data_IF_590759075763
#
_entry.id   IF_590759075763
#
_cell.length_a   1.000
_cell.length_b   1.000
_cell.length_c   1.000
_cell.angle_alpha   90.00
_cell.angle_beta   90.00
_cell.angle_gamma   90.00
#
_symmetry.space_group_name_H-M   'P 1'
#
loop_
_entity.id
_entity.type
_entity.pdbx_description
1 polymer ?
#
# COMPACT_ATOMS: atom_id res chain seq x y z
N UNK A 1 5.86 9.80 2.00
CA UNK A 1 6.71 10.05 0.83
C UNK A 1 8.16 8.99 1.54
N UNK A 2 8.85 9.79 2.44
CA UNK A 2 10.20 8.91 3.41
C UNK A 2 9.56 7.74 4.16
N UNK A 3 8.66 7.91 4.97
CA UNK A 3 8.07 6.57 5.77
C UNK A 3 7.34 5.29 5.09
N UNK A 4 6.79 5.65 3.94
CA UNK A 4 6.07 5.25 2.87
C UNK A 4 7.39 4.06 2.08
N UNK A 5 8.29 5.01 2.01
CA UNK A 5 9.46 4.37 1.22
C UNK A 5 10.05 3.82 2.11
N UNK A 6 10.54 4.18 3.68
CA UNK A 6 11.04 3.44 4.20
C UNK A 6 10.39 2.00 4.77
N UNK A 7 9.43 2.10 4.88
CA UNK A 7 8.33 1.01 5.63
C UNK A 7 8.13 -0.31 4.57
N UNK A 8 8.00 0.31 3.22
CA UNK A 8 7.99 -0.85 2.27
C UNK A 8 9.59 -1.30 2.01
N UNK A 9 10.77 -0.88 1.52
CA UNK A 9 11.60 -1.37 1.50
C UNK A 9 12.10 -2.43 2.60
N UNK A 10 12.07 -1.82 4.21
CA UNK A 10 11.96 -3.32 5.16
C UNK A 10 10.86 -4.09 5.37
N UNK A 11 9.90 -4.24 5.34
CA UNK A 11 8.42 -4.74 4.57
C UNK A 11 9.57 -5.82 3.54
N UNK A 12 9.63 -5.25 2.41
CA UNK A 12 9.99 -6.23 1.20
C UNK A 12 10.58 -7.15 1.26
N UNK A 13 11.87 -6.94 2.24
CA UNK A 13 12.82 -7.07 2.84
C UNK A 13 12.64 -8.34 3.63
N UNK A 14 12.38 -8.23 4.87
CA UNK A 14 12.19 -8.36 6.14
C UNK A 14 11.06 -9.14 6.84
N UNK A 15 9.52 -8.62 6.04
CA UNK A 15 8.89 -8.70 7.07
C UNK A 15 8.20 -10.01 7.31
N UNK A 16 7.71 -10.72 8.10
CA UNK A 16 6.90 -12.07 8.26
C UNK A 16 6.09 -12.39 7.41
N UNK A 17 5.35 -13.24 7.42
CA UNK A 17 4.49 -13.92 6.96
C UNK A 17 2.63 -13.54 7.59
N UNK A 18 1.69 -13.23 6.41
CA UNK A 18 0.64 -11.98 6.81
C UNK A 18 -0.44 -13.00 6.34
N UNK A 19 -1.49 -12.53 7.50
CA UNK A 19 -2.35 -13.43 7.52
C UNK A 19 -3.67 -12.86 6.81
N UNK A 20 -3.83 -12.72 4.77
CA UNK A 20 -4.26 -11.82 4.90
C UNK A 20 -5.63 -12.01 5.02
N UNK A 21 -6.20 -13.17 4.86
CA UNK A 21 -7.72 -13.49 4.50
C UNK A 21 -8.17 -13.82 6.61
N UNK A 22 -7.59 -13.21 7.03
CA UNK A 22 -8.07 -13.60 8.66
C UNK A 22 -9.16 -14.93 9.00
N UNK A 23 -7.93 -15.71 8.07
CA UNK A 23 -8.31 -17.28 8.36
C UNK A 23 -7.26 -18.16 8.91
N UNK A 24 -6.41 -17.30 9.25
CA UNK A 24 -4.85 -18.01 9.78
C UNK A 24 -3.93 -19.17 9.26
N UNK A 25 -3.96 -18.36 8.17
CA UNK A 25 -2.98 -18.85 6.71
C UNK A 25 -2.23 -17.96 6.38
N UNK A 26 -0.68 -17.89 6.86
CA UNK A 26 -0.29 -16.81 6.47
C UNK A 26 0.75 -17.13 5.78
N UNK A 27 0.49 -15.40 4.61
CA UNK A 27 1.08 -15.56 3.44
C UNK A 27 2.70 -15.12 3.38
N UNK A 28 3.50 -15.64 3.14
CA UNK A 28 5.27 -15.48 3.23
C UNK A 28 5.15 -14.39 1.54
N UNK A 29 5.55 -13.04 2.10
CA UNK A 29 5.82 -12.11 1.07
C UNK A 29 7.28 -11.43 1.11
N UNK A 30 8.22 -11.85 1.96
CA UNK A 30 9.49 -10.65 1.79
C UNK A 30 10.36 -11.81 1.38
N UNK A 31 11.27 -11.21 1.21
CA UNK A 31 12.72 -11.60 0.35
C UNK A 31 13.10 -13.04 1.57
N UNK A 32 13.43 -12.51 2.66
CA UNK A 32 14.41 -13.63 3.15
C UNK A 32 13.49 -14.83 4.12
N UNK A 33 11.94 -14.55 3.76
CA UNK A 33 10.83 -15.59 3.71
C UNK A 33 10.95 -17.03 2.11
N UNK A 34 11.71 -16.43 1.53
CA UNK A 34 11.69 -17.17 0.47
C UNK A 34 11.28 -16.49 -1.17
N UNK A 35 10.99 -15.37 -0.93
CA UNK A 35 10.74 -14.92 -2.05
C UNK A 35 11.96 -14.46 -3.28
N UNK A 36 11.48 -13.93 -4.04
CA UNK A 36 12.54 -13.29 -5.18
C UNK A 36 11.54 -12.40 -5.29
N UNK A 37 12.42 -11.40 -6.57
CA UNK A 37 11.62 -10.04 -6.63
C UNK A 37 10.03 -9.89 -7.26
N UNK A 38 9.88 -11.09 -7.74
CA UNK A 38 8.68 -11.70 -9.27
C UNK A 38 7.79 -11.87 -7.94
N UNK A 39 7.78 -12.88 -6.80
CA UNK A 39 7.11 -13.26 -6.17
C UNK A 39 6.77 -12.65 -4.91
N UNK A 40 7.87 -11.65 -4.42
CA UNK A 40 7.82 -11.37 -3.40
C UNK A 40 6.86 -9.48 -3.34
N UNK A 41 5.86 -9.90 -2.05
CA UNK A 41 4.86 -8.44 -1.78
C UNK A 41 5.40 -7.83 -0.64
N UNK A 42 4.84 -6.45 -0.16
CA UNK A 42 4.27 -6.15 1.15
C UNK A 42 2.75 -6.72 1.36
N UNK A 43 2.60 -8.36 1.78
CA UNK A 43 1.07 -8.52 1.79
C UNK A 43 -0.16 -7.76 2.36
N UNK A 44 -1.14 -7.49 1.68
CA UNK A 44 -2.30 -6.81 2.51
C UNK A 44 -2.33 -6.99 3.67
N UNK A 45 -3.65 -5.85 4.82
CA UNK A 45 -3.92 -6.25 5.89
C UNK A 45 -4.77 -7.30 5.83
N UNK A 46 -4.99 -8.29 7.13
CA UNK A 46 -5.85 -9.13 7.26
C UNK A 46 -7.18 -8.50 7.20
N UNK A 47 -8.14 -9.55 6.41
CA UNK A 47 -9.75 -9.72 6.56
C UNK A 47 -10.47 -9.42 7.56
N UNK A 48 -9.65 -10.08 8.76
CA UNK A 48 -10.13 -9.63 9.97
C UNK A 48 -10.17 -8.55 10.56
N UNK A 49 -9.69 -7.16 10.34
CA UNK A 49 -9.64 -5.91 10.35
C UNK A 49 -10.25 -5.52 9.55
N UNK A 50 -10.80 -5.92 8.16
CA UNK A 50 -11.69 -5.33 7.13
C UNK A 50 -11.23 -3.65 6.97
N UNK A 51 -11.69 -2.58 6.96
CA UNK A 51 -12.07 -1.06 6.94
C UNK A 51 -11.42 -0.66 8.12
N UNK A 52 -11.65 -1.51 9.26
CA UNK A 52 -10.71 -0.71 10.52
C UNK A 52 -9.28 -0.22 10.20
N UNK A 53 -9.37 1.25 10.69
CA UNK A 53 -7.50 1.98 11.20
C UNK A 53 -7.03 1.15 11.67
N UNK A 54 -5.53 0.71 11.11
CA UNK A 54 -4.91 -0.23 12.14
C UNK A 54 -2.83 0.24 12.24
N UNK A 55 -2.71 1.39 12.77
CA UNK A 55 -1.72 2.09 13.14
C UNK A 55 -0.89 0.98 14.09
N UNK A 56 0.52 1.26 14.22
CA UNK A 56 1.67 0.75 15.21
C UNK A 56 0.57 0.66 16.47
N UNK A 57 0.25 1.47 16.74
CA UNK A 57 -0.03 1.69 18.22
C UNK A 57 -1.44 1.01 18.75
N UNK A 58 -2.29 0.56 17.67
CA UNK A 58 -3.41 0.01 18.01
C UNK A 58 -3.05 -1.64 18.13
N UNK A 59 -1.96 -2.14 17.90
CA UNK A 59 -1.31 -3.35 18.42
C UNK A 59 -0.93 -3.53 19.37
N UNK A 60 -1.05 -4.67 20.31
CA UNK A 60 -0.20 -4.98 21.53
C UNK A 60 1.04 -5.39 21.22
N UNK A 61 1.47 -5.67 20.17
CA UNK A 61 3.23 -5.74 20.08
C UNK A 61 3.60 -5.19 18.43
N UNK A 62 4.29 -4.72 18.10
CA UNK A 62 4.90 -5.30 16.59
C UNK A 62 4.40 -6.72 15.60
N UNK A 63 5.20 -8.05 16.57
CA UNK A 63 4.80 -9.10 15.86
C UNK A 63 3.39 -9.33 15.69
N UNK A 64 2.38 -8.80 16.74
CA UNK A 64 1.16 -8.65 16.35
C UNK A 64 0.96 -7.62 14.64
N UNK A 65 1.53 -6.60 14.85
CA UNK A 65 0.86 -5.50 14.08
C UNK A 65 1.91 -6.43 12.16
N UNK A 66 3.05 -6.97 12.36
CA UNK A 66 3.32 -7.61 11.37
C UNK A 66 2.56 -8.92 10.94
N UNK A 67 2.08 -9.87 11.73
CA UNK A 67 0.99 -10.70 11.45
C UNK A 67 -0.08 -10.50 11.14
N UNK A 68 -0.83 -8.74 11.20
CA UNK A 68 -1.78 -8.76 10.93
C UNK A 68 -1.77 -7.64 9.26
N UNK A 69 -0.70 -7.70 8.80
CA UNK A 69 -0.24 -6.75 7.52
C UNK A 69 -0.59 -5.37 8.01
N UNK A 70 -0.04 -4.72 9.41
CA UNK A 70 0.40 -3.70 9.28
C UNK A 70 0.61 -2.97 8.52
N UNK A 71 2.12 -3.00 8.34
CA UNK A 71 2.71 -2.84 6.80
C UNK A 71 2.15 -2.32 5.98
N UNK A 72 1.24 -2.68 5.29
CA UNK A 72 0.52 -2.61 4.17
C UNK A 72 -0.53 -0.94 4.34
N UNK A 73 -1.14 -0.95 5.17
CA UNK A 73 -1.71 0.06 5.86
C UNK A 73 -0.82 1.35 6.09
N UNK A 74 0.13 0.98 6.52
CA UNK A 74 1.27 2.14 6.63
C UNK A 74 1.70 3.05 5.52
N UNK A 75 2.18 1.93 4.29
CA UNK A 75 2.87 2.32 3.41
C UNK A 75 1.66 3.20 2.59
N UNK A 76 0.46 2.70 2.24
CA UNK A 76 -0.94 2.90 1.47
C UNK A 76 -0.84 4.00 1.40
N UNK A 77 -1.51 4.52 3.25
CA UNK A 77 -1.56 5.80 3.38
C UNK A 77 -0.26 6.85 2.97
N UNK A 78 0.45 6.70 3.83
CA UNK A 78 1.16 7.44 3.33
C UNK A 78 2.16 8.07 2.01
N UNK A 79 1.73 7.01 1.03
CA UNK A 79 1.99 6.88 -0.19
C UNK A 79 1.25 7.53 -1.02
N UNK A 80 -0.28 7.57 -0.73
CA UNK A 80 -1.47 8.28 -1.68
C UNK A 80 -1.65 9.73 -0.83
N UNK A 81 -1.45 10.29 0.40
CA UNK A 81 -1.54 11.18 0.98
C UNK A 81 0.03 11.96 0.34
N UNK A 82 0.94 11.28 0.30
CA UNK A 82 2.53 11.96 -0.33
C UNK A 82 2.36 12.27 -1.93
N UNK A 83 1.66 11.29 -3.00
CA UNK A 83 0.99 11.33 -4.46
C UNK A 83 0.62 12.65 -4.44
N UNK A 84 -0.85 12.48 -3.36
CA UNK A 84 -1.81 14.34 -3.86
C UNK A 84 -0.98 15.28 -3.47
N UNK A 85 -0.06 14.82 -2.45
CA UNK A 85 0.92 16.60 -2.41
C UNK A 85 1.72 16.94 -3.54
N UNK A 86 2.55 15.31 -4.09
CA UNK A 86 3.16 15.49 -4.92
C UNK A 86 2.61 16.18 -7.04
N UNK A 87 1.32 15.95 -6.88
CA UNK A 87 0.24 16.26 -7.85
C UNK A 87 0.09 18.34 -7.12
N UNK A 88 -0.15 17.96 -6.24
CA UNK A 88 0.28 19.90 -5.55
C UNK A 88 1.06 20.70 -6.14
N UNK A 89 2.72 20.13 -5.47
CA UNK A 89 3.61 20.40 -6.11
C UNK A 89 4.01 20.79 -7.44
N UNK A 90 3.29 19.87 -8.37
CA UNK A 90 3.76 19.89 -9.66
C UNK A 90 2.88 21.56 -10.29
N UNK A 91 1.93 21.64 -9.56
CA UNK A 91 1.13 23.10 -9.70
C UNK A 91 1.82 23.97 -9.27
N UNK A 92 2.01 23.89 -7.71
CA UNK A 92 3.01 25.23 -7.17
C UNK A 92 4.21 25.50 -7.95
N UNK A 93 4.85 24.90 -8.53
CA UNK A 93 6.19 25.24 -9.38
C UNK A 93 5.90 25.85 -10.72
N UNK A 94 5.12 25.51 -11.29
CA UNK A 94 4.35 25.76 -12.23
C UNK A 94 4.41 26.78 -12.08
N UNK A 95 2.95 27.40 -11.25
CA UNK A 95 2.82 28.92 -11.07
C UNK A 95 4.33 29.90 -10.88
N UNK A 96 5.01 29.21 -9.50
CA UNK A 96 6.21 30.05 -9.45
C UNK A 96 7.37 30.31 -10.27
N UNK A 97 7.25 29.20 -11.33
CA UNK A 97 7.62 29.43 -12.98
C UNK A 97 7.16 30.30 -14.21
N UNK A 98 6.07 30.55 -13.32
CA UNK A 98 5.30 31.65 -14.54
C UNK A 98 4.44 30.85 -15.85
N UNK A 99 4.65 29.24 -15.75
CA UNK A 99 4.23 27.81 -16.78
C UNK A 99 2.92 27.53 -16.78
N UNK A 100 2.47 27.17 -17.80
CA UNK A 100 1.19 26.69 -17.82
C UNK A 100 0.46 25.65 -17.06
N UNK A 101 -0.77 25.83 -16.38
CA UNK A 101 -0.15 24.76 -15.04
C UNK A 101 -1.12 23.40 -15.29
N UNK A 102 -0.67 22.93 -16.31
CA UNK A 102 -1.45 21.62 -17.32
C UNK A 102 -0.60 20.20 -16.36
N UNK A 103 0.28 19.97 -16.01
CA UNK A 103 0.74 19.23 -15.66
C UNK A 103 0.23 18.12 -14.80
N UNK A 104 -0.02 19.06 -13.38
CA UNK A 104 -0.73 18.26 -12.73
C UNK A 104 -1.97 18.05 -12.78
N UNK A 105 -2.75 18.23 -13.95
CA UNK A 105 -4.15 17.87 -14.26
C UNK A 105 -3.63 16.06 -15.16
N UNK A 106 -2.55 16.14 -16.57
CA UNK A 106 -2.05 15.22 -16.80
C UNK A 106 -2.25 13.98 -15.58
N UNK A 107 -0.95 14.24 -14.26
CA UNK A 107 -0.68 13.37 -13.37
C UNK A 107 -1.93 12.64 -12.38
N UNK A 108 -3.10 13.56 -12.83
CA UNK A 108 -3.93 13.26 -11.88
C UNK A 108 -4.95 11.95 -12.14
N UNK A 109 -4.64 11.34 -13.62
CA UNK A 109 -5.10 10.21 -14.34
C UNK A 109 -4.01 9.28 -13.02
N UNK A 110 -2.81 8.93 -13.56
CA UNK A 110 -2.73 7.60 -12.77
C UNK A 110 -3.01 8.07 -11.11
N UNK A 111 -2.68 8.98 -10.51
CA UNK A 111 -3.37 9.16 -9.12
C UNK A 111 -4.34 8.53 -8.44
N UNK A 112 -5.75 9.00 -9.84
CA UNK A 112 -7.14 8.29 -9.53
C UNK A 112 -6.94 6.73 -9.95
N UNK A 113 -6.08 5.98 -10.92
CA UNK A 113 -5.73 4.60 -11.27
C UNK A 113 -5.48 4.35 -9.79
N UNK A 114 -4.10 4.89 -9.20
CA UNK A 114 -3.62 4.51 -7.69
C UNK A 114 -4.60 4.50 -6.20
N UNK A 115 -5.56 5.44 -6.30
CA UNK A 115 -6.62 5.57 -5.52
C UNK A 115 -7.52 4.43 -5.91
N UNK A 116 -7.37 4.37 -6.98
CA UNK A 116 -9.11 3.25 -7.28
C UNK A 116 -8.65 2.02 -6.24
N UNK A 117 -7.39 1.45 -6.84
CA UNK A 117 -6.50 0.07 -6.58
C UNK A 117 -6.40 -0.22 -5.07
N UNK A 118 -5.96 0.91 -4.23
CA UNK A 118 -5.67 0.91 -2.91
C UNK A 118 -6.50 1.74 -1.83
N UNK A 119 -7.50 2.20 -2.45
CA UNK A 119 -8.73 2.71 -1.53
C UNK A 119 -9.60 2.50 -1.88
N UNK A 120 -10.44 3.04 -3.03
CA UNK A 120 -11.80 2.91 -3.35
C UNK A 120 -12.61 1.74 -3.53
N UNK A 121 -11.59 0.81 -4.10
CA UNK A 121 -11.62 -0.83 -4.72
C UNK A 121 -11.84 -1.46 -2.92
N UNK A 122 -11.11 -1.51 -2.11
CA UNK A 122 -11.46 -1.88 -0.49
C UNK A 122 -12.36 -1.38 0.35
N UNK A 123 -12.98 -0.57 -0.10
CA UNK A 123 -13.93 0.40 0.56
C UNK A 123 -15.35 0.00 -0.12
N UNK A 124 -15.53 -0.14 -0.95
CA UNK A 124 -16.31 -1.32 -1.62
C UNK A 124 -16.44 -2.74 -1.32
N UNK A 125 -15.83 -3.13 -1.16
CA UNK A 125 -15.21 -4.69 -0.77
C UNK A 125 -15.66 -4.78 0.45
N UNK A 126 -15.46 -3.48 1.66
CA UNK A 126 -15.27 -3.83 2.86
C UNK A 126 -14.16 -4.32 3.54
N UNK A 127 -13.07 -4.54 2.72
CA UNK A 127 -11.70 -4.78 3.62
C UNK A 127 -10.63 -4.66 2.66
N UNK A 128 -9.25 -3.82 3.58
CA UNK A 128 -8.32 -3.68 3.13
C UNK A 128 -7.34 -4.76 2.16
N UNK A 129 -8.28 -6.22 3.01
CA UNK A 129 -7.40 -7.44 2.49
C UNK A 129 -7.54 -7.55 0.66
N UNK A 130 -8.78 -6.88 0.43
CA UNK A 130 -8.73 -6.98 -1.27
C UNK A 130 -8.28 -5.95 -2.20
N UNK A 131 -7.39 -5.04 -1.47
CA UNK A 131 -6.54 -4.11 -1.80
C UNK A 131 -5.54 -4.68 -3.00
N UNK A 132 -4.75 -4.10 -3.98
CA UNK A 132 -4.20 -4.66 -4.82
C UNK A 132 -2.45 -4.88 -3.38
N UNK A 133 -2.17 -5.77 -3.88
CA UNK A 133 -0.87 -6.39 -3.49
C UNK A 133 0.26 -5.51 -3.75
N UNK A 134 1.32 -5.13 -3.05
CA UNK A 134 2.60 -4.29 -3.16
C UNK A 134 3.44 -5.17 -3.71
N UNK A 135 3.27 -5.83 -4.53
CA UNK A 135 4.49 -6.69 -5.44
C UNK A 135 3.84 -7.24 -7.07
N UNK A 136 4.59 -8.03 -7.44
CA UNK A 136 4.48 -8.20 -8.88
C UNK A 136 3.24 -9.39 -9.19
N UNK A 137 3.46 -10.46 -8.67
CA UNK A 137 2.42 -11.55 -8.48
C UNK A 137 1.72 -11.31 -7.99
N UNK A 138 1.58 -10.62 -7.02
CA UNK A 138 0.36 -9.71 -6.16
C UNK A 138 -0.56 -9.33 -7.16
N UNK A 139 0.10 -8.55 -7.97
CA UNK A 139 -0.47 -7.66 -9.12
C UNK A 139 -1.57 -8.38 -9.98
N UNK A 140 -0.87 -9.67 -10.16
CA UNK A 140 -1.44 -10.45 -11.27
C UNK A 140 -2.76 -11.85 -10.17
N UNK A 141 -2.49 -11.55 -9.12
CA UNK A 141 -3.65 -11.97 -8.32
C UNK A 141 -5.04 -11.08 -8.55
N UNK A 142 -4.40 -9.87 -8.17
CA UNK A 142 -5.43 -9.23 -8.12
C UNK A 142 -6.50 -8.94 -9.30
N UNK A 143 -6.09 -8.96 -10.55
CA UNK A 143 -6.38 -8.74 -11.57
C UNK A 143 -7.24 -10.02 -12.21
N UNK A 144 -6.50 -11.19 -11.72
CA UNK A 144 -7.63 -12.23 -11.99
C UNK A 144 -8.61 -12.69 -10.76
N UNK A 145 -8.44 -12.46 -9.93
CA UNK A 145 -9.96 -12.13 -8.61
C UNK A 145 -11.03 -11.40 -8.97
#
# INVERSE_FOLDING_TARGET
LLAATVCFIIAFVAAPPVDIDGIREPVAGSLIYGNNIISGAVVPSSNAIGLHFYPIWEAASLDEWLYNGGPYQLVIFHFLIGCACYLGRQWELSYRLGMRPWICVAYSAPLASATAVFLIYPIGQGSFSDGMPLGISGTFNFMIV
#
